data_IF_882248068348
#
_entry.id   IF_882248068348
#
_cell.length_a   1.000
_cell.length_b   1.000
_cell.length_c   1.000
_cell.angle_alpha   90.00
_cell.angle_beta   90.00
_cell.angle_gamma   90.00
#
_symmetry.space_group_name_H-M   'P 1'
#
loop_
_entity.id
_entity.type
_entity.pdbx_description
1 polymer ?
#
# COMPACT_ATOMS: atom_id res chain seq x y z
N UNK A 1 6.73 6.38 17.57
CA UNK A 1 7.66 6.57 16.48
C UNK A 1 8.97 5.65 16.91
N UNK A 2 7.93 4.28 15.59
CA UNK A 2 8.66 3.44 16.00
C UNK A 2 9.99 3.48 15.33
N UNK A 3 11.50 3.28 15.96
CA UNK A 3 12.74 3.10 15.29
C UNK A 3 12.58 2.28 14.34
N UNK A 4 12.78 2.46 12.68
CA UNK A 4 13.50 1.58 11.30
C UNK A 4 14.66 1.14 12.08
N UNK A 5 14.24 -0.23 11.78
CA UNK A 5 16.01 -1.05 12.34
C UNK A 5 16.36 -1.36 10.90
N UNK A 6 15.74 -1.01 9.84
CA UNK A 6 16.40 -0.67 8.46
C UNK A 6 17.80 -0.05 8.64
N UNK A 7 18.70 -0.69 8.12
CA UNK A 7 19.95 0.15 7.87
C UNK A 7 20.56 -0.41 6.73
N UNK A 8 21.37 1.17 5.73
CA UNK A 8 21.74 0.65 4.74
C UNK A 8 23.03 -0.26 4.64
N UNK A 9 23.11 -1.17 3.84
CA UNK A 9 24.88 -1.70 3.79
C UNK A 9 25.20 -1.38 4.03
N UNK A 10 26.20 -1.37 4.91
CA UNK A 10 27.94 -0.62 4.96
C UNK A 10 28.92 -1.07 4.66
N UNK A 11 28.52 -2.91 4.42
CA UNK A 11 29.58 -3.54 3.89
C UNK A 11 30.40 -3.06 2.46
N UNK A 12 31.18 -3.74 2.02
CA UNK A 12 32.42 -3.71 1.01
C UNK A 12 31.82 -4.10 -0.09
N UNK A 13 30.70 -2.60 -0.95
CA UNK A 13 30.46 -2.84 -1.90
C UNK A 13 31.75 -2.65 -2.96
N UNK A 14 31.50 -3.54 -3.52
CA UNK A 14 32.80 -3.59 -5.21
C UNK A 14 31.89 -3.24 -6.39
N UNK A 15 32.22 -1.96 -7.36
CA UNK A 15 31.89 -1.59 -8.59
C UNK A 15 31.78 -3.65 -9.20
N UNK A 16 30.82 -3.63 -10.14
CA UNK A 16 30.85 -4.64 -10.48
C UNK A 16 31.28 -4.67 -11.66
N UNK A 17 31.97 -3.60 -12.93
CA UNK A 17 32.52 -3.61 -13.43
C UNK A 17 34.19 -3.92 -12.98
N UNK A 18 34.74 -3.27 -12.24
CA UNK A 18 35.72 -3.85 -12.17
C UNK A 18 36.37 -5.45 -11.58
N UNK A 19 35.25 -6.20 -10.70
CA UNK A 19 35.19 -7.61 -10.69
C UNK A 19 34.77 -8.17 -12.11
N UNK A 20 34.09 -7.71 -12.64
CA UNK A 20 33.87 -8.29 -14.12
C UNK A 20 35.34 -8.31 -14.89
N UNK A 21 36.06 -7.07 -15.02
CA UNK A 21 37.32 -7.14 -15.62
C UNK A 21 38.21 -8.34 -14.61
N UNK A 22 38.07 -8.31 -13.45
CA UNK A 22 38.82 -9.55 -12.69
C UNK A 22 38.18 -11.20 -13.44
N UNK A 23 37.25 -11.31 -13.53
CA UNK A 23 36.68 -12.14 -13.77
C UNK A 23 37.15 -12.24 -15.28
N UNK A 24 37.41 -11.57 -16.23
CA UNK A 24 37.67 -12.25 -17.43
C UNK A 24 39.51 -12.47 -17.47
N UNK A 25 40.31 -11.76 -16.72
CA UNK A 25 41.26 -12.00 -16.53
C UNK A 25 42.27 -13.10 -15.65
N UNK A 26 40.81 -13.77 -14.25
CA UNK A 26 40.80 -14.94 -14.12
C UNK A 26 40.42 -16.35 -14.75
N UNK A 27 39.53 -15.98 -15.85
CA UNK A 27 39.27 -16.76 -17.17
C UNK A 27 40.13 -16.91 -17.78
N UNK A 28 40.76 -16.16 -17.89
CA UNK A 28 41.97 -16.16 -19.45
C UNK A 28 43.37 -16.43 -19.04
N UNK A 29 43.85 -16.52 -17.31
CA UNK A 29 45.05 -17.33 -17.00
C UNK A 29 44.24 -18.25 -16.32
N UNK A 30 43.11 -18.85 -16.38
CA UNK A 30 42.93 -20.27 -16.38
C UNK A 30 43.89 -21.66 -17.32
N UNK A 31 43.15 -21.40 -18.49
CA UNK A 31 43.71 -22.13 -19.55
C UNK A 31 45.43 -22.12 -19.78
N UNK A 32 45.73 -20.54 -19.38
CA UNK A 32 47.19 -20.09 -19.69
C UNK A 32 48.22 -21.27 -19.00
N UNK A 33 47.84 -21.35 -17.44
CA UNK A 33 48.57 -22.33 -16.78
C UNK A 33 48.11 -23.70 -17.15
N UNK A 34 47.21 -24.28 -17.83
CA UNK A 34 46.76 -25.22 -18.50
C UNK A 34 47.96 -25.67 -19.24
N UNK A 35 47.78 -24.85 -20.18
CA UNK A 35 48.86 -25.27 -21.40
C UNK A 35 50.77 -25.07 -20.84
N UNK A 36 50.68 -24.30 -19.69
CA UNK A 36 52.06 -24.40 -19.13
C UNK A 36 52.45 -25.53 -18.17
N UNK A 37 51.57 -27.03 -18.47
CA UNK A 37 51.65 -27.94 -17.37
C UNK A 37 51.37 -27.72 -15.62
N UNK A 38 51.00 -26.37 -15.59
CA UNK A 38 50.53 -26.15 -14.01
C UNK A 38 49.49 -25.87 -13.69
N UNK A 39 49.15 -27.25 -13.44
CA UNK A 39 47.20 -27.38 -13.05
C UNK A 39 47.18 -26.89 -12.14
N UNK A 40 48.21 -26.92 -10.46
CA UNK A 40 47.32 -26.40 -9.39
C UNK A 40 46.87 -25.12 -8.89
N UNK A 41 47.75 -24.23 -9.75
CA UNK A 41 47.29 -22.51 -9.76
C UNK A 41 46.27 -22.62 -11.04
N UNK A 42 46.37 -23.62 -11.91
CA UNK A 42 45.32 -23.25 -13.12
C UNK A 42 44.15 -24.03 -12.65
N UNK A 43 43.52 -25.10 -11.37
CA UNK A 43 42.31 -25.09 -10.72
C UNK A 43 41.94 -23.79 -10.41
N UNK A 44 42.97 -23.24 -8.90
CA UNK A 44 42.55 -22.34 -8.22
C UNK A 44 41.87 -21.21 -9.06
N UNK A 45 42.60 -20.72 -9.85
CA UNK A 45 41.66 -19.40 -10.94
C UNK A 45 40.55 -19.56 -11.58
N UNK A 46 40.54 -21.46 -11.75
CA UNK A 46 39.54 -21.39 -12.43
C UNK A 46 38.22 -21.12 -11.25
N UNK A 47 38.30 -22.01 -10.32
CA UNK A 47 37.46 -22.17 -9.29
C UNK A 47 37.33 -20.37 -8.67
N UNK A 48 38.06 -19.31 -8.41
CA UNK A 48 37.95 -18.32 -8.43
C UNK A 48 37.06 -17.41 -9.16
N UNK A 49 37.33 -18.18 -10.28
CA UNK A 49 36.41 -17.23 -11.70
C UNK A 49 35.00 -17.93 -11.41
N UNK A 50 34.81 -18.96 -11.18
CA UNK A 50 33.15 -19.89 -10.57
C UNK A 50 32.68 -19.13 -9.51
N UNK A 51 33.18 -18.83 -8.71
CA UNK A 51 32.86 -18.19 -7.36
C UNK A 51 32.50 -16.35 -7.18
N UNK A 52 32.81 -16.34 -8.51
CA UNK A 52 33.15 -14.65 -8.90
C UNK A 52 31.47 -14.52 -9.32
N UNK A 53 30.98 -15.02 -9.94
CA UNK A 53 30.14 -15.48 -11.14
C UNK A 53 28.51 -15.07 -10.28
N UNK A 54 28.31 -15.66 -8.86
CA UNK A 54 26.55 -15.42 -8.02
C UNK A 54 27.29 -14.48 -7.25
N UNK A 55 27.78 -13.92 -7.47
CA UNK A 55 28.04 -12.44 -6.70
C UNK A 55 27.61 -11.18 -7.23
N UNK A 56 27.59 -10.93 -8.70
CA UNK A 56 27.17 -9.68 -9.46
C UNK A 56 25.65 -9.87 -9.27
N UNK A 57 25.00 -8.45 -9.04
CA UNK A 57 24.38 -7.79 -8.66
C UNK A 57 23.68 -6.60 -10.00
N UNK A 58 22.78 -6.46 -10.35
CA UNK A 58 22.63 -5.32 -10.82
C UNK A 58 21.31 -4.89 -10.30
N UNK A 59 20.89 -3.69 -9.79
CA UNK A 59 19.88 -2.94 -9.15
C UNK A 59 19.24 -1.77 -9.64
N UNK A 60 18.14 -1.89 -10.37
CA UNK A 60 17.77 -0.87 -10.98
C UNK A 60 17.01 0.33 -10.20
N UNK A 61 16.49 1.77 -10.47
CA UNK A 61 15.92 2.71 -9.60
C UNK A 61 14.41 1.95 -9.72
N UNK A 62 14.52 2.68 -7.92
CA UNK A 62 13.24 1.96 -7.26
C UNK A 62 13.24 0.74 -6.75
N UNK A 63 14.49 0.06 -7.00
CA UNK A 63 14.76 -1.55 -6.87
C UNK A 63 15.56 -1.57 -5.72
N UNK A 64 15.38 -2.07 -4.87
CA UNK A 64 16.90 -2.18 -4.06
C UNK A 64 16.68 -4.52 -3.70
N UNK A 65 17.92 -4.28 -2.95
CA UNK A 65 18.37 -5.78 -2.46
C UNK A 65 17.97 -6.07 -0.65
N UNK A 66 17.77 -7.17 0.20
CA UNK A 66 18.23 -7.18 1.61
C UNK A 66 18.93 -7.95 1.17
N UNK A 67 19.45 -8.09 2.01
CA UNK A 67 20.99 -8.75 2.35
C UNK A 67 21.06 -9.39 3.49
N UNK A 68 20.98 -10.98 3.54
CA UNK A 68 21.15 -12.27 4.71
C UNK A 68 22.42 -12.55 4.74
N UNK A 69 22.77 -12.53 5.59
CA UNK A 69 24.53 -13.51 5.81
C UNK A 69 24.16 -14.39 6.44
N UNK A 70 24.09 -15.63 6.02
CA UNK A 70 24.27 -16.74 6.99
C UNK A 70 22.45 -17.06 7.98
N UNK A 71 21.28 -16.06 7.70
CA UNK A 71 20.22 -15.89 8.49
C UNK A 71 20.36 -14.47 9.11
N UNK A 72 21.77 -13.77 9.05
CA UNK A 72 21.61 -12.72 9.79
C UNK A 72 21.64 -11.55 8.83
N UNK A 73 20.80 -10.79 9.55
CA UNK A 73 20.42 -9.25 8.14
C UNK A 73 21.59 -8.30 8.46
N UNK A 74 22.01 -8.32 7.14
CA UNK A 74 23.12 -7.43 7.26
C UNK A 74 22.96 -5.95 6.35
N UNK A 75 21.77 -5.69 6.41
CA UNK A 75 21.43 -4.43 5.40
C UNK A 75 20.79 -4.55 4.31
N UNK A 76 19.97 -3.10 3.86
CA UNK A 76 19.54 -2.77 2.80
C UNK A 76 20.48 -2.10 1.83
N UNK A 77 20.65 -2.94 0.86
CA UNK A 77 21.40 -1.68 -0.96
C UNK A 77 20.43 -1.45 -1.68
N UNK A 78 20.70 -0.18 -0.98
CA UNK A 78 19.75 0.81 -1.77
C UNK A 78 20.27 1.54 -3.05
N UNK A 79 21.41 1.56 -3.28
CA UNK A 79 22.40 2.09 -4.53
C UNK A 79 22.33 1.75 -6.15
N UNK A 80 21.91 2.61 -6.77
CA UNK A 80 21.54 2.06 -8.35
C UNK A 80 22.36 1.60 -8.75
N UNK A 81 22.92 0.93 -9.61
CA UNK A 81 24.09 0.72 -10.16
C UNK A 81 24.48 -1.25 -10.31
N UNK A 82 25.47 -1.38 -11.09
CA UNK A 82 26.04 -2.53 -11.34
C UNK A 82 27.15 -2.81 -10.26
N UNK A 83 27.03 -3.85 -8.93
CA UNK A 83 27.66 -4.04 -8.04
C UNK A 83 28.29 -5.53 -8.34
N UNK A 84 29.50 -5.91 -7.56
CA UNK A 84 29.72 -6.96 -7.22
C UNK A 84 29.64 -7.25 -5.49
N UNK A 85 29.00 -8.53 -5.11
CA UNK A 85 28.47 -8.52 -3.23
C UNK A 85 29.16 -10.13 -3.28
N UNK A 86 29.32 -10.38 -2.15
CA UNK A 86 29.88 -12.11 -1.69
C UNK A 86 28.69 -12.47 -2.00
N UNK A 87 29.20 -14.08 -2.85
CA UNK A 87 28.06 -14.65 -2.82
C UNK A 87 27.55 -15.74 -1.97
N UNK A 88 27.76 -15.72 -0.89
CA UNK A 88 27.14 -15.98 0.52
C UNK A 88 26.16 -15.44 0.45
N UNK A 89 25.64 -14.11 0.39
CA UNK A 89 24.80 -13.54 0.71
C UNK A 89 23.54 -14.08 -0.19
N UNK A 90 22.48 -14.03 0.78
CA UNK A 90 21.33 -14.52 0.55
C UNK A 90 20.71 -13.03 -0.54
N UNK A 91 20.59 -12.95 -1.58
CA UNK A 91 20.06 -11.70 -2.51
C UNK A 91 18.26 -11.35 -2.71
N UNK A 92 17.64 -10.74 -1.38
CA UNK A 92 16.12 -10.93 -1.81
C UNK A 92 15.78 -9.56 -2.35
N UNK A 93 14.94 -9.41 -4.04
CA UNK A 93 14.68 -8.57 -4.35
C UNK A 93 13.54 -7.93 -3.69
N UNK A 94 13.17 -6.54 -3.69
CA UNK A 94 11.96 -5.99 -2.84
C UNK A 94 11.79 -4.56 -3.83
N UNK A 95 10.69 -3.94 -4.45
CA UNK A 95 10.45 -2.97 -5.43
C UNK A 95 9.75 -1.92 -4.21
N UNK A 96 10.26 -0.66 -4.37
CA UNK A 96 9.92 0.42 -3.73
C UNK A 96 9.03 1.34 -4.35
N UNK A 97 8.29 1.08 -5.18
CA UNK A 97 7.69 1.25 -7.14
C UNK A 97 5.76 1.40 -6.02
N UNK A 98 5.71 2.67 -6.06
CA UNK A 98 4.16 2.57 -5.80
C UNK A 98 2.92 1.79 -6.85
N UNK A 99 2.03 1.14 -6.02
CA UNK A 99 1.14 0.67 -6.89
C UNK A 99 -0.49 1.04 -6.61
N UNK A 100 -1.14 0.72 -7.41
CA UNK A 100 -2.54 1.20 -7.30
C UNK A 100 -3.24 -0.68 -6.87
N UNK A 101 -4.07 0.16 -5.91
CA UNK A 101 -5.12 -1.39 -5.59
C UNK A 101 -6.54 -0.85 -5.30
N UNK A 102 -7.60 -1.33 -6.40
CA UNK A 102 -8.90 -1.05 -6.53
C UNK A 102 -9.64 -2.39 -5.70
N UNK A 103 -9.98 -1.65 -4.59
CA UNK A 103 -11.16 -2.55 -3.66
C UNK A 103 -12.49 -2.60 -4.35
N UNK A 104 -13.20 -4.09 -4.71
CA UNK A 104 -14.23 -3.60 -4.91
C UNK A 104 -15.48 -3.30 -4.06
N UNK A 105 -16.63 -2.79 -4.26
CA UNK A 105 -17.27 -2.09 -3.39
C UNK A 105 -18.14 -3.63 -2.57
N UNK A 106 -18.11 -3.08 -1.22
CA UNK A 106 -18.49 -4.40 -0.17
C UNK A 106 -19.70 -3.19 0.46
N UNK A 107 -20.46 -4.42 0.89
CA UNK A 107 -22.13 -3.83 1.67
C UNK A 107 -21.12 -3.73 3.23
N UNK A 108 -21.84 -2.66 3.82
CA UNK A 108 -21.53 -2.45 5.32
C UNK A 108 -22.71 -1.64 5.87
N UNK A 109 -22.83 -1.53 7.18
CA UNK A 109 -23.60 -0.39 7.88
C UNK A 109 -23.46 0.35 7.64
N UNK A 110 -23.77 1.60 7.92
CA UNK A 110 -23.25 3.09 8.09
C UNK A 110 -23.73 2.98 9.95
N UNK A 111 -23.44 4.17 10.23
CA UNK A 111 -23.62 5.16 11.41
C UNK A 111 -24.77 4.88 11.99
N UNK A 112 -25.77 5.17 11.00
CA UNK A 112 -27.23 4.54 11.46
C UNK A 112 -28.04 3.34 11.06
N UNK A 113 -27.07 2.74 10.85
CA UNK A 113 -27.52 1.08 10.23
C UNK A 113 -27.85 0.94 9.12
N UNK A 114 -28.55 1.83 8.25
CA UNK A 114 -28.37 1.76 6.56
C UNK A 114 -27.49 0.66 6.15
N UNK A 115 -28.07 -0.04 5.23
CA UNK A 115 -27.03 -1.04 4.48
C UNK A 115 -26.15 0.31 3.23
N UNK A 116 -25.24 0.75 2.88
CA UNK A 116 -24.22 0.94 1.86
C UNK A 116 -23.23 0.41 1.07
N UNK A 117 -23.27 0.64 -0.33
CA UNK A 117 -22.15 -0.26 -0.91
C UNK A 117 -21.06 0.92 -0.63
N UNK A 118 -19.59 0.76 -0.74
CA UNK A 118 -18.69 1.27 -0.61
C UNK A 118 -17.21 1.43 -0.75
N UNK A 119 -16.71 1.53 -1.97
CA UNK A 119 -15.43 1.12 -2.65
C UNK A 119 -14.98 2.15 -2.02
N UNK A 120 -13.18 1.73 -2.45
CA UNK A 120 -12.19 2.09 -2.05
C UNK A 120 -11.00 2.02 -3.19
N UNK A 121 -9.95 3.30 -3.21
CA UNK A 121 -8.79 3.14 -4.23
C UNK A 121 -7.54 3.53 -3.40
N UNK A 122 -6.45 3.07 -3.26
CA UNK A 122 -5.85 3.12 -2.53
C UNK A 122 -4.07 3.15 -3.53
N UNK A 123 -3.21 3.73 -3.46
CA UNK A 123 -2.19 3.51 -3.73
C UNK A 123 -1.53 3.55 -2.73
N UNK A 124 -0.29 2.83 -2.39
CA UNK A 124 0.61 2.56 -1.58
C UNK A 124 1.87 1.99 -2.37
N UNK A 125 2.99 2.07 -1.44
CA UNK A 125 4.47 1.26 -1.62
C UNK A 125 4.83 1.10 -0.08
N UNK A 126 5.52 0.05 -0.24
CA UNK A 126 6.84 -0.30 0.70
C UNK A 126 7.78 0.90 1.28
N UNK A 127 7.61 0.93 2.28
CA UNK A 127 8.47 2.20 3.52
C UNK A 127 9.58 1.37 4.08
N UNK A 128 9.58 0.13 5.11
CA UNK A 128 10.62 -0.18 5.66
C UNK A 128 11.08 -1.68 5.29
N UNK A 129 12.05 -2.29 4.81
CA UNK A 129 12.42 -3.29 4.10
C UNK A 129 12.32 -4.33 4.88
N UNK A 130 12.79 -4.02 6.32
CA UNK A 130 12.97 -5.39 7.33
C UNK A 130 11.57 -5.82 7.97
N UNK A 131 10.96 -4.37 8.12
CA UNK A 131 9.46 -4.96 8.88
C UNK A 131 8.41 -5.73 7.47
N UNK A 132 8.81 -5.75 6.05
CA UNK A 132 7.90 -6.11 5.16
C UNK A 132 8.64 -7.64 5.02
N UNK A 133 10.15 -7.69 5.63
CA UNK A 133 10.61 -8.80 5.29
C UNK A 133 10.67 -9.75 6.07
N UNK A 134 10.68 -9.43 7.68
CA UNK A 134 10.92 -10.18 8.85
C UNK A 134 10.04 -10.37 10.06
N UNK A 135 8.92 -9.00 10.17
CA UNK A 135 8.20 -8.64 10.69
C UNK A 135 6.61 -9.75 10.81
N UNK A 136 6.27 -9.73 9.65
CA UNK A 136 5.11 -10.51 9.50
C UNK A 136 5.80 -11.64 8.34
N UNK A 137 5.04 -12.49 8.64
CA UNK A 137 4.37 -14.07 7.65
C UNK A 137 4.21 -14.15 6.85
N UNK A 138 4.26 -13.50 5.62
CA UNK A 138 4.15 -13.67 4.19
C UNK A 138 3.25 -14.36 3.36
N UNK A 139 3.81 -15.64 4.30
CA UNK A 139 2.46 -17.11 3.95
C UNK A 139 1.43 -16.85 4.88
N UNK A 140 1.17 -16.59 5.90
CA UNK A 140 -0.25 -16.21 6.71
C UNK A 140 -1.15 -15.62 6.18
N UNK A 141 -1.07 -14.78 4.75
CA UNK A 141 -1.99 -13.65 3.94
C UNK A 141 -2.00 -14.28 2.62
N UNK A 142 -1.22 -15.74 2.25
CA UNK A 142 -1.77 -15.96 1.06
C UNK A 142 -2.73 -16.63 1.18
N UNK A 143 -3.69 -17.04 -0.35
CA UNK A 143 -4.99 -17.48 -0.73
C UNK A 143 -4.95 -19.31 -0.17
N UNK A 144 -5.64 -20.14 0.37
CA UNK A 144 -5.32 -21.20 0.64
C UNK A 144 -5.31 -21.89 -0.61
N UNK A 145 -4.17 -23.18 -0.95
CA UNK A 145 -3.87 -23.95 -1.97
C UNK A 145 -2.95 -22.89 -3.15
N UNK A 146 -2.44 -21.39 -2.63
CA UNK A 146 -1.38 -21.05 -3.14
C UNK A 146 -0.03 -21.52 -3.22
N UNK A 147 0.89 -21.72 -4.55
CA UNK A 147 1.92 -22.36 -4.69
C UNK A 147 3.05 -21.46 -3.24
N UNK A 148 3.90 -22.43 -3.00
CA UNK A 148 4.67 -21.89 -2.23
C UNK A 148 5.24 -20.56 -2.13
N UNK A 149 5.61 -20.31 -1.13
CA UNK A 149 5.74 -18.57 -1.00
C UNK A 149 7.47 -18.26 -1.94
N UNK A 150 7.46 -17.61 -3.09
CA UNK A 150 8.38 -17.60 -3.99
C UNK A 150 8.71 -15.69 -3.63
N UNK A 151 9.85 -15.96 -4.41
CA UNK A 151 10.49 -14.15 -4.24
C UNK A 151 9.87 -13.43 -5.24
N UNK A 152 9.32 -13.74 -6.65
CA UNK A 152 7.92 -13.41 -7.53
C UNK A 152 6.64 -13.22 -6.76
N UNK A 153 6.41 -14.38 -6.15
CA UNK A 153 5.09 -14.24 -5.62
C UNK A 153 5.27 -13.61 -4.45
N UNK A 154 5.81 -12.99 -3.54
CA UNK A 154 5.52 -12.24 -2.18
C UNK A 154 4.92 -11.10 -2.39
N UNK A 155 5.02 -10.56 -3.48
CA UNK A 155 4.29 -8.92 -3.60
C UNK A 155 2.61 -9.04 -3.35
N UNK A 156 2.37 -10.13 -4.37
CA UNK A 156 0.69 -10.63 -4.29
C UNK A 156 0.31 -10.98 -2.86
N UNK A 157 1.37 -11.64 -1.96
CA UNK A 157 0.64 -11.52 -0.49
C UNK A 157 0.83 -10.30 -0.01
N UNK A 158 1.68 -9.28 -0.29
CA UNK A 158 1.45 -8.08 0.09
C UNK A 158 0.30 -7.22 -0.17
N UNK A 159 0.00 -7.56 -1.69
CA UNK A 159 -1.40 -6.86 -2.39
C UNK A 159 -2.39 -7.55 -1.46
N UNK A 160 -2.53 -8.85 -1.26
CA UNK A 160 -3.61 -9.09 -0.23
C UNK A 160 -3.88 -8.88 1.37
N UNK A 161 -2.76 -8.57 1.51
CA UNK A 161 -2.49 -8.32 3.16
C UNK A 161 -3.15 -6.41 3.15
N UNK A 162 -2.90 -6.06 1.88
CA UNK A 162 -2.95 -4.33 2.29
C UNK A 162 -4.78 -4.23 1.90
N UNK A 163 -4.96 -5.18 0.72
CA UNK A 163 -6.60 -5.52 0.64
C UNK A 163 -7.13 -5.64 2.42
N UNK A 164 -6.39 -7.26 2.32
CA UNK A 164 -7.22 -7.34 3.87
C UNK A 164 -8.00 -5.93 4.80
N UNK A 165 -6.55 -5.32 5.08
CA UNK A 165 -6.67 -4.60 6.22
C UNK A 165 -7.28 -3.16 5.71
N UNK A 166 -7.01 -2.67 4.54
CA UNK A 166 -7.89 -1.76 4.16
C UNK A 166 -9.85 -1.60 4.08
N UNK A 167 -10.18 -3.05 4.04
CA UNK A 167 -11.46 -3.60 3.72
C UNK A 167 -11.68 -3.34 5.37
N UNK A 168 -10.75 -3.97 6.10
CA UNK A 168 -11.15 -3.80 7.75
C UNK A 168 -11.14 -2.75 8.19
N UNK A 169 -10.38 -1.97 8.16
CA UNK A 169 -10.64 -0.27 7.95
C UNK A 169 -11.22 0.51 7.59
N UNK A 170 -12.00 0.49 6.11
CA UNK A 170 -13.27 1.06 5.38
C UNK A 170 -14.16 0.71 6.05
N UNK A 171 -14.56 -0.63 6.61
CA UNK A 171 -15.92 -1.05 7.48
C UNK A 171 -16.08 -0.14 9.21
N UNK A 172 -14.65 0.16 9.58
CA UNK A 172 -14.54 0.81 11.10
C UNK A 172 -15.01 2.20 10.57
N UNK A 173 -14.75 2.96 9.43
CA UNK A 173 -14.56 4.08 9.22
C UNK A 173 -16.20 3.96 8.45
N UNK A 174 -16.73 3.48 7.30
CA UNK A 174 -17.60 3.54 7.64
C UNK A 174 -19.37 3.07 8.71
N UNK A 175 -18.81 2.60 9.85
CA UNK A 175 -19.19 2.54 10.80
C UNK A 175 -19.17 3.50 11.72
N UNK A 176 -18.60 4.45 11.56
CA UNK A 176 -18.39 5.92 12.20
C UNK A 176 -19.24 7.16 11.75
N UNK A 177 -19.10 6.98 10.57
CA UNK A 177 -19.25 8.37 9.94
C UNK A 177 -21.47 7.74 9.26
N UNK A 178 -22.37 9.00 9.30
CA UNK A 178 -23.44 8.86 8.64
C UNK A 178 -22.94 8.70 6.83
N UNK A 179 -23.93 8.26 5.93
CA UNK A 179 -24.24 8.36 4.68
C UNK A 179 -24.63 9.83 4.01
N UNK A 180 -25.92 10.25 4.63
CA UNK A 180 -26.62 11.30 4.42
C UNK A 180 -27.26 11.48 5.59
N UNK A 181 -27.29 13.40 5.94
CA UNK A 181 -27.91 13.84 7.36
C UNK A 181 -29.16 13.57 7.00
N UNK A 182 -30.19 12.36 7.88
CA UNK A 182 -31.38 12.45 8.21
C UNK A 182 -31.75 13.17 8.90
N UNK A 183 -31.45 13.94 9.93
CA UNK A 183 -32.10 15.04 10.80
C UNK A 183 -31.26 16.09 11.28
N UNK A 184 -31.68 17.43 11.09
CA UNK A 184 -31.33 18.68 11.94
C UNK A 184 -29.89 18.78 12.49
N UNK A 185 -28.59 17.95 12.29
CA UNK A 185 -27.39 17.84 12.76
C UNK A 185 -26.55 18.68 11.70
N UNK A 186 -27.02 19.88 11.39
CA UNK A 186 -25.87 20.47 9.65
C UNK A 186 -24.71 20.53 10.49
N UNK A 187 -24.06 19.45 11.16
CA UNK A 187 -22.41 19.96 11.73
C UNK A 187 -22.07 18.59 12.14
N UNK A 188 -22.79 17.97 11.62
CA UNK A 188 -22.13 16.04 11.67
C UNK A 188 -21.24 15.72 9.83
N UNK A 189 -20.15 15.99 10.30
CA UNK A 189 -19.43 15.43 8.49
C UNK A 189 -20.14 14.14 8.35
N UNK A 190 -20.52 13.60 6.80
CA UNK A 190 -21.12 12.88 5.93
C UNK A 190 -20.33 12.05 5.17
N UNK A 191 -20.09 11.00 4.80
CA UNK A 191 -19.38 9.99 3.97
C UNK A 191 -19.71 10.55 2.41
N UNK A 192 -20.92 11.19 2.34
CA UNK A 192 -20.85 12.40 1.00
C UNK A 192 -20.17 13.18 0.40
N UNK A 193 -20.97 14.16 1.64
CA UNK A 193 -20.36 15.72 1.61
C UNK A 193 -18.91 15.67 2.72
N UNK A 194 -18.45 15.38 3.13
CA UNK A 194 -17.55 14.52 4.21
C UNK A 194 -16.03 14.36 3.45
N UNK A 195 -16.13 14.11 2.29
CA UNK A 195 -15.10 13.21 2.01
C UNK A 195 -13.29 13.46 2.16
N UNK A 196 -12.90 14.64 1.42
CA UNK A 196 -11.79 14.97 2.23
C UNK A 196 -11.40 14.82 3.55
N UNK A 197 -12.36 15.09 4.62
CA UNK A 197 -12.24 15.17 5.89
C UNK A 197 -12.55 13.17 6.42
N UNK A 198 -12.94 12.69 5.32
CA UNK A 198 -13.16 11.46 5.88
C UNK A 198 -12.24 10.22 5.10
N UNK A 199 -11.88 10.66 3.84
CA UNK A 199 -10.57 10.46 3.34
C UNK A 199 -9.12 10.27 3.94
N UNK A 200 -8.77 11.52 4.99
CA UNK A 200 -7.74 11.76 5.65
C UNK A 200 -8.07 10.55 6.88
N UNK A 201 -9.23 10.86 7.22
CA UNK A 201 -8.69 9.52 8.49
C UNK A 201 -9.03 8.30 8.19
N UNK A 202 -9.79 7.86 7.38
CA UNK A 202 -9.10 6.52 6.35
C UNK A 202 -7.60 6.20 6.05
N UNK A 203 -6.93 7.20 5.61
CA UNK A 203 -5.74 7.07 5.49
C UNK A 203 -4.80 6.97 6.45
N UNK A 204 -5.43 7.86 7.12
CA UNK A 204 -4.73 7.53 9.08
C UNK A 204 -4.95 6.19 9.41
N UNK A 205 -6.21 5.85 9.48
CA UNK A 205 -6.51 4.53 9.74
C UNK A 205 -5.97 3.56 9.34
N UNK A 206 -5.53 3.70 8.01
CA UNK A 206 -4.95 2.41 7.14
C UNK A 206 -3.54 2.49 7.50
N UNK A 207 -2.93 3.20 7.31
CA UNK A 207 -1.18 3.61 7.99
C UNK A 207 -1.23 2.84 9.34
N UNK A 208 -2.29 3.26 10.11
CA UNK A 208 -2.03 2.50 11.29
C UNK A 208 -1.78 1.44 11.39
N UNK A 209 -2.63 0.49 10.71
CA UNK A 209 -2.57 -0.99 10.54
C UNK A 209 -1.73 -1.25 9.90
N UNK A 210 -0.96 -0.55 8.25
CA UNK A 210 -0.15 -1.17 7.44
C UNK A 210 0.97 -0.94 8.45
N UNK A 211 1.34 -0.08 9.04
CA UNK A 211 2.72 0.43 9.93
C UNK A 211 3.20 -1.09 10.20
N UNK A 212 2.96 -1.86 10.77
CA UNK A 212 3.11 -3.12 11.44
C UNK A 212 3.78 -4.04 10.24
N UNK A 213 3.41 -3.85 8.53
CA UNK A 213 3.72 -4.73 7.94
C UNK A 213 5.19 -3.80 7.23
N UNK A 214 5.07 -2.56 7.72
CA UNK A 214 6.15 -1.68 6.91
C UNK A 214 5.83 -0.80 5.40
N UNK A 215 4.25 -1.27 5.25
CA UNK A 215 4.11 -0.53 4.12
C UNK A 215 3.00 1.18 4.69
N UNK A 216 3.23 1.42 3.32
CA UNK A 216 3.01 3.09 3.61
C UNK A 216 1.88 2.69 2.25
N UNK A 217 0.07 3.56 2.52
CA UNK A 217 -0.45 3.97 1.94
C UNK A 217 0.23 5.78 1.79
N UNK A 218 -0.08 6.13 0.53
CA UNK A 218 0.53 7.46 -0.09
C UNK A 218 -1.16 8.06 -0.40
N UNK A 219 -1.99 7.59 -0.41
CA UNK A 219 -2.98 7.93 -1.09
C UNK A 219 -4.44 7.12 -0.62
N UNK A 220 -5.11 7.12 -0.01
CA UNK A 220 -6.43 6.44 -0.01
C UNK A 220 -8.19 7.76 0.12
N UNK A 221 -8.36 6.90 -0.93
CA UNK A 221 -9.73 7.88 -1.49
C UNK A 221 -11.23 6.46 -1.66
N UNK A 222 -12.11 6.95 -1.03
CA UNK A 222 -13.41 6.51 -1.33
C UNK A 222 -13.89 6.39 -3.24
N UNK A 223 -14.20 5.55 -3.98
CA UNK A 223 -14.07 5.44 -5.40
C UNK A 223 -15.30 5.28 -5.19
N UNK A 224 -16.42 4.88 -4.53
CA UNK A 224 -17.53 3.96 -4.72
C UNK A 224 -18.50 4.08 -3.58
N UNK A 225 -19.66 5.19 -3.45
CA UNK A 225 -20.54 5.43 -2.46
C UNK A 225 -21.77 5.18 -2.74
N UNK A 226 -22.70 4.79 -2.75
CA UNK A 226 -24.35 4.37 -3.13
C UNK A 226 -24.96 3.47 -1.48
N UNK A 227 -26.27 3.96 -1.54
CA UNK A 227 -26.72 3.06 -1.04
C UNK A 227 -26.84 1.67 -1.68
N UNK A 228 -26.87 0.75 -1.01
CA UNK A 228 -27.48 -0.71 -1.34
C UNK A 228 -28.49 -0.81 -2.11
N UNK A 229 -28.72 -2.09 -2.85
CA UNK A 229 -29.85 -2.30 -3.76
C UNK A 229 -31.44 -2.73 -3.14
N UNK A 230 -31.30 -2.92 -2.15
CA UNK A 230 -32.79 -2.88 -1.38
C UNK A 230 -33.00 -2.32 -0.75
N UNK A 231 -32.87 -0.73 -0.20
CA UNK A 231 -33.36 0.30 0.07
C UNK A 231 -33.34 1.59 -0.93
N UNK A 232 -31.99 1.55 -1.86
CA UNK A 232 -32.28 2.92 -2.84
C UNK A 232 -33.29 3.15 -3.09
N UNK A 233 -34.10 2.29 -3.51
CA UNK A 233 -35.83 2.68 -4.05
C UNK A 233 -36.25 3.20 -2.73
N UNK A 234 -36.24 2.99 -1.73
CA UNK A 234 -37.02 3.35 -0.52
C UNK A 234 -36.52 4.89 -0.71
N UNK A 235 -35.30 4.76 -0.35
CA UNK A 235 -34.29 6.14 0.08
C UNK A 235 -34.87 6.96 -0.77
N UNK A 236 -34.48 6.84 -2.47
CA UNK A 236 -34.98 8.02 -3.06
C UNK A 236 -36.17 8.65 -2.97
N UNK A 237 -37.68 7.62 -3.02
CA UNK A 237 -39.25 8.24 -2.59
C UNK A 237 -38.90 9.04 -1.30
N UNK A 238 -38.35 8.46 -0.01
CA UNK A 238 -38.26 8.99 1.05
C UNK A 238 -36.97 10.85 0.94
N UNK A 239 -36.35 10.85 0.16
CA UNK A 239 -35.69 12.18 0.04
C UNK A 239 -36.39 12.94 -0.98
N UNK A 240 -37.37 12.59 -1.77
CA UNK A 240 -38.62 13.14 -2.95
C UNK A 240 -39.35 13.42 -1.78
N UNK A 241 -40.19 13.11 -0.66
CA UNK A 241 -41.14 13.28 0.12
C UNK A 241 -40.83 14.47 1.02
N UNK A 242 -39.12 14.14 1.39
CA UNK A 242 -38.77 15.39 2.36
C UNK A 242 -38.65 16.54 1.28
N UNK A 243 -37.86 16.45 0.22
CA UNK A 243 -37.65 17.86 -0.53
C UNK A 243 -39.30 18.48 -0.85
N UNK A 244 -40.43 17.20 -1.10
CA UNK A 244 -41.71 17.93 -1.43
C UNK A 244 -42.14 19.01 0.04
N UNK A 245 -41.80 18.44 1.23
CA UNK A 245 -42.71 18.59 2.67
C UNK A 245 -41.57 20.19 2.93
N UNK A 246 -40.15 20.13 2.76
CA UNK A 246 -39.64 21.35 2.29
C UNK A 246 -39.64 22.33 1.24
N UNK A 247 -40.17 21.64 0.62
CA UNK A 247 -40.52 23.23 -0.23
C UNK A 247 -41.99 23.90 0.16
N UNK A 248 -43.26 22.71 0.63
CA UNK A 248 -44.47 23.21 1.17
C UNK A 248 -44.20 24.28 2.26
N UNK A 249 -43.32 23.56 3.24
CA UNK A 249 -42.75 24.69 4.70
C UNK A 249 -42.41 25.96 4.11
N UNK A 250 -41.49 26.20 2.72
CA UNK A 250 -41.04 27.45 2.78
C UNK A 250 -42.07 28.48 1.98
N UNK A 251 -42.71 27.73 1.31
CA UNK A 251 -43.94 28.52 1.10
C UNK A 251 -45.09 29.06 1.87
N UNK A 252 -45.24 27.51 2.95
CA UNK A 252 -46.02 28.41 3.76
C UNK A 252 -45.29 29.47 5.11
N UNK A 253 -43.85 29.43 4.88
CA UNK A 253 -43.01 30.28 5.96
C UNK A 253 -42.97 32.16 4.73
N UNK A 254 -43.09 31.80 3.42
CA UNK A 254 -43.47 33.13 2.73
C UNK A 254 -45.01 33.42 2.95
N UNK A 255 -45.50 33.06 2.85
CA UNK A 255 -46.97 33.28 3.23
C UNK A 255 -47.23 33.82 4.53
N UNK A 256 -46.92 33.33 5.73
CA UNK A 256 -46.90 33.83 6.75
C UNK A 256 -46.15 35.23 7.01
N UNK A 257 -44.94 35.36 6.57
CA UNK A 257 -43.97 36.52 6.12
C UNK A 257 -44.90 37.49 5.92
N UNK A 258 -45.72 37.66 4.26
CA UNK A 258 -46.28 38.55 3.87
C UNK A 258 -48.00 38.90 4.53
N UNK A 259 -48.76 37.95 5.40
CA UNK A 259 -49.31 38.41 6.63
C UNK A 259 -49.15 39.35 7.75
N UNK A 260 -47.66 38.65 8.44
CA UNK A 260 -47.12 39.44 9.04
C UNK A 260 -46.50 41.31 8.83
N UNK A 261 -46.23 41.10 7.87
CA UNK A 261 -45.81 42.29 7.37
C UNK A 261 -46.56 43.45 6.91
N UNK A 262 -48.09 42.91 6.45
CA UNK A 262 -49.23 43.27 6.21
C UNK A 262 -49.99 43.55 7.78
N UNK A 263 -49.94 42.73 8.86
CA UNK A 263 -50.75 43.17 10.12
C UNK A 263 -49.54 44.77 10.64
N UNK A 264 -47.83 44.17 10.35
CA UNK A 264 -47.20 45.92 11.12
C UNK A 264 -47.48 46.58 10.13
N UNK A 265 -47.80 46.70 8.92
CA UNK A 265 -48.45 48.47 8.27
C UNK A 265 -49.45 48.32 8.37
N UNK A 266 -50.67 47.91 9.45
CA UNK A 266 -51.93 48.30 9.67
C UNK A 266 -51.65 48.40 11.32
N UNK A 267 -50.55 48.93 11.76
CA UNK A 267 -50.22 49.20 12.99
C UNK A 267 -49.77 50.42 13.39
N UNK A 268 -48.98 51.10 11.87
CA UNK A 268 -48.19 52.40 11.88
C UNK A 268 -49.73 53.30 11.44
#
# INVERSE_FOLDING_TARGET
MNETKEFEFQGTVISGFVMLGMFFVLLGLAPFFFIRAMHFPGVICAVAAFLTLPGFVLIEPNNLRVLLFFGKYRGTLRRNGFFWLNPFYTKTKLTMRARNLDIPPIKVNDKNGNPIMIGLVIVWRLRDTYKCMFEIDSSSFMAPGAPALTAQNRMTAYEQFVSIQSDAALRSVAGRYAYDLLDNQKHETTLRDGGEEVNNELEKEINERLDIAGIEAIEARINYLAYAPEIAAVMLRRQQAEAIIAAREKIVEGAVSMVDMALHQLKE
#
